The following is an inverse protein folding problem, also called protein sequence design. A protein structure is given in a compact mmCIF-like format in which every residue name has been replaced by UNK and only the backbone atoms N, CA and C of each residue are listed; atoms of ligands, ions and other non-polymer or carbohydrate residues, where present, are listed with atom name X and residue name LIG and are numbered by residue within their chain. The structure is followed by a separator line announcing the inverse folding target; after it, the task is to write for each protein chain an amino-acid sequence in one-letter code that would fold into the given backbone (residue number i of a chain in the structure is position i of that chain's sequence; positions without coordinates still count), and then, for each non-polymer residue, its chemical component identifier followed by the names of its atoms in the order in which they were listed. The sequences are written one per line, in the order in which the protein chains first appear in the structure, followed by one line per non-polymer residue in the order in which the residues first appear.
data_IF_749964759609
#
_entry.id   IF_749964759609
#
_cell.length_a   1.000
_cell.length_b   1.000
_cell.length_c   1.000
_cell.angle_alpha   90.00
_cell.angle_beta   90.00
_cell.angle_gamma   90.00
#
_symmetry.space_group_name_H-M   'P 1'
#
loop_
_entity.id
_entity.type
_entity.pdbx_description
1 polymer ?
#
# COMPACT_ATOMS: atom_id res chain seq x y z
N UNK A 1 -15.62 18.66 9.53
CA UNK A 1 -15.00 18.82 8.20
C UNK A 1 -15.13 17.63 7.47
N UNK A 2 -15.67 17.19 6.31
CA UNK A 2 -16.45 16.46 5.47
C UNK A 2 -15.35 15.56 4.60
N UNK A 3 -15.20 13.91 5.20
CA UNK A 3 -14.09 13.46 4.71
C UNK A 3 -14.38 13.33 3.31
N UNK A 4 -13.03 13.34 2.67
CA UNK A 4 -12.66 13.83 1.04
C UNK A 4 -12.93 12.13 0.84
N UNK A 5 -13.34 11.58 -0.34
CA UNK A 5 -13.46 10.49 -1.13
C UNK A 5 -13.29 10.22 -2.88
N UNK A 6 -12.41 9.86 -3.37
CA UNK A 6 -11.85 9.92 -4.63
C UNK A 6 -11.16 8.55 -5.28
N UNK A 7 -11.72 8.50 -6.18
CA UNK A 7 -11.30 6.98 -7.05
C UNK A 7 -10.61 7.35 -8.21
N UNK A 8 -9.57 6.58 -7.84
CA UNK A 8 -8.24 5.99 -9.11
C UNK A 8 -8.28 4.98 -9.81
N UNK A 9 -7.60 5.47 -11.09
CA UNK A 9 -7.11 4.67 -11.74
C UNK A 9 -5.40 4.39 -12.09
N UNK A 10 -5.13 3.41 -11.83
CA UNK A 10 -3.06 3.34 -11.28
C UNK A 10 -2.92 2.64 -12.75
N UNK A 11 -2.00 3.30 -13.64
CA UNK A 11 -1.52 1.84 -14.71
C UNK A 11 0.24 1.99 -14.26
N UNK A 12 0.05 1.08 -15.09
CA UNK A 12 1.48 0.62 -14.76
C UNK A 12 2.84 1.66 -14.69
N UNK A 13 4.01 1.79 -13.81
CA UNK A 13 4.86 2.75 -14.28
C UNK A 13 5.37 3.05 -15.79
N UNK A 14 5.60 1.83 -15.93
CA UNK A 14 6.28 1.64 -17.53
C UNK A 14 5.58 1.91 -18.30
N UNK A 15 4.07 2.42 -18.07
CA UNK A 15 3.17 3.02 -19.23
C UNK A 15 2.43 4.08 -18.88
N UNK A 16 2.50 4.54 -17.57
CA UNK A 16 2.45 5.89 -17.61
C UNK A 16 3.25 6.64 -15.82
N UNK A 17 3.64 7.61 -16.57
CA UNK A 17 4.31 8.28 -15.23
C UNK A 17 3.49 8.91 -14.00
N UNK A 18 2.26 8.69 -13.62
CA UNK A 18 1.34 8.57 -12.74
C UNK A 18 0.68 7.37 -12.10
N UNK A 19 1.79 6.41 -12.55
CA UNK A 19 1.17 5.39 -11.71
C UNK A 19 1.02 5.24 -10.01
N UNK A 20 1.70 6.36 -9.41
CA UNK A 20 2.13 6.06 -8.25
C UNK A 20 1.16 7.75 -7.08
N UNK A 21 0.42 6.83 -6.33
CA UNK A 21 -0.18 8.22 -5.60
C UNK A 21 -0.01 8.24 -4.20
N UNK A 22 0.43 9.58 -3.75
CA UNK A 22 0.86 9.64 -2.48
C UNK A 22 -0.57 9.72 -1.16
N UNK A 23 -0.84 9.55 -0.53
CA UNK A 23 -1.71 9.69 0.14
C UNK A 23 -0.97 10.40 1.63
N UNK A 24 -1.76 11.32 2.59
CA UNK A 24 -0.86 12.15 3.49
C UNK A 24 -1.46 11.45 4.38
N UNK A 25 -1.22 11.65 5.67
CA UNK A 25 -1.55 10.83 7.00
C UNK A 25 -2.26 12.41 7.54
N UNK A 26 -3.28 12.00 7.78
CA UNK A 26 -4.56 13.37 8.47
C UNK A 26 -4.94 14.52 7.36
N UNK A 27 -4.46 14.09 5.64
CA UNK A 27 -4.74 14.77 4.52
C UNK A 27 -3.77 16.20 4.23
N UNK A 28 -3.20 16.31 5.67
CA UNK A 28 -1.95 17.38 4.90
C UNK A 28 -0.41 16.59 5.09
N UNK A 29 0.37 17.48 4.20
CA UNK A 29 1.61 16.56 3.47
C UNK A 29 2.58 16.77 5.42
N UNK A 30 3.19 15.90 5.27
CA UNK A 30 3.97 15.37 6.90
C UNK A 30 4.80 14.14 6.46
N UNK A 31 5.88 14.05 7.44
CA UNK A 31 7.07 12.92 7.34
C UNK A 31 6.31 11.43 7.37
N UNK A 32 5.13 11.20 7.40
CA UNK A 32 4.66 10.08 7.43
C UNK A 32 3.21 9.91 6.48
N UNK A 33 3.51 8.91 5.74
CA UNK A 33 2.05 8.64 4.48
C UNK A 33 2.45 7.63 4.01
N UNK A 34 1.36 7.09 3.14
CA UNK A 34 1.27 5.91 2.31
C UNK A 34 1.49 6.64 0.86
N UNK A 35 2.44 5.63 -0.06
CA UNK A 35 2.54 5.47 -1.35
C UNK A 35 1.52 4.58 -2.14
N UNK A 36 1.05 4.78 -2.97
CA UNK A 36 0.25 3.59 -4.16
C UNK A 36 0.96 3.53 -5.11
N UNK A 37 1.38 2.59 -5.24
CA UNK A 37 1.72 1.84 -6.42
C UNK A 37 1.30 0.56 -7.04
N UNK A 38 0.68 0.51 -8.60
CA UNK A 38 0.45 -0.29 -9.33
C UNK A 38 1.59 -1.33 -9.85
N UNK A 39 2.10 -2.10 -9.47
CA UNK A 39 3.07 -3.27 -9.49
C UNK A 39 2.57 -4.15 -10.35
N UNK A 40 3.08 -4.78 -11.31
CA UNK A 40 2.52 -5.99 -12.21
C UNK A 40 3.90 -7.11 -12.37
N UNK A 41 3.76 -8.32 -12.30
CA UNK A 41 4.69 -9.29 -12.52
C UNK A 41 4.57 -9.06 -14.02
N UNK A 42 5.08 -8.22 -14.75
CA UNK A 42 5.46 -8.28 -16.24
C UNK A 42 6.77 -7.53 -16.49
N UNK A 43 7.30 -7.33 -18.16
CA UNK A 43 8.18 -6.81 -18.24
C UNK A 43 9.76 -6.64 -17.14
N UNK A 44 9.88 -5.84 -16.84
CA UNK A 44 11.49 -5.90 -15.94
C UNK A 44 10.57 -6.28 -14.96
N UNK A 45 9.11 -6.15 -13.95
CA UNK A 45 9.02 -7.13 -12.77
C UNK A 45 8.47 -8.31 -13.24
N UNK A 46 8.81 -9.34 -14.05
CA UNK A 46 8.58 -10.56 -14.36
C UNK A 46 8.66 -11.94 -13.42
N UNK A 47 9.54 -11.35 -12.25
CA UNK A 47 10.00 -12.07 -11.27
C UNK A 47 9.26 -12.05 -9.93
N UNK A 48 8.43 -10.61 -10.16
CA UNK A 48 7.33 -10.61 -8.52
C UNK A 48 6.85 -11.56 -8.49
N UNK A 49 6.95 -11.85 -7.04
CA UNK A 49 5.62 -13.07 -6.57
C UNK A 49 4.03 -13.18 -6.74
N UNK A 50 3.81 -11.59 -7.28
CA UNK A 50 2.26 -11.41 -7.69
C UNK A 50 1.97 -9.91 -8.25
N UNK A 51 0.92 -9.82 -8.50
CA UNK A 51 0.61 -7.84 -9.30
C UNK A 51 -0.53 -7.90 -8.42
N UNK A 52 -0.49 -6.14 -8.04
CA UNK A 52 -1.66 -5.90 -7.86
C UNK A 52 -1.58 -4.25 -7.20
N UNK A 53 -1.63 -3.51 -6.19
CA UNK A 53 -1.67 -2.82 -5.39
C UNK A 53 -0.74 -2.49 -3.98
N UNK A 54 0.69 -2.37 -4.46
CA UNK A 54 1.33 -2.08 -3.52
C UNK A 54 1.16 -0.76 -2.65
N UNK A 55 0.94 -0.90 -1.66
CA UNK A 55 1.13 -0.22 -0.11
C UNK A 55 1.91 -0.13 0.67
N UNK A 56 2.85 1.13 0.04
CA UNK A 56 3.84 1.38 1.20
C UNK A 56 3.91 2.29 1.89
N UNK A 57 4.09 2.02 3.60
CA UNK A 57 3.87 2.88 4.53
C UNK A 57 5.37 3.52 4.81
N UNK A 58 5.49 5.14 4.78
CA UNK A 58 6.49 5.52 4.60
C UNK A 58 6.38 6.77 5.89
N UNK A 59 7.31 6.49 6.62
CA UNK A 59 7.97 7.20 7.83
C UNK A 59 9.37 8.05 8.09
N UNK A 60 9.71 9.48 7.61
CA UNK A 60 10.91 9.65 7.19
C UNK A 60 11.22 10.56 8.57
N UNK A 61 10.61 9.94 9.58
CA UNK A 61 11.32 10.23 11.03
C UNK A 61 12.26 9.28 11.33
N UNK A 62 12.39 7.93 10.56
CA UNK A 62 12.91 7.03 10.62
C UNK A 62 14.10 6.97 9.55
N UNK A 63 15.21 7.09 10.41
CA UNK A 63 16.41 6.64 9.54
C UNK A 63 16.91 5.44 8.90
N UNK A 64 16.04 4.31 8.55
CA UNK A 64 16.31 3.09 8.39
C UNK A 64 15.38 2.18 8.57
N UNK A 65 15.65 0.45 7.91
CA UNK A 65 14.53 -0.58 8.13
C UNK A 65 15.13 -1.38 9.38
N UNK A 66 15.70 -1.16 10.50
CA UNK A 66 16.32 -2.01 11.33
C UNK A 66 15.04 -2.42 12.10
N UNK A 67 14.30 -1.32 12.29
CA UNK A 67 13.15 -1.88 13.02
C UNK A 67 11.56 -2.43 12.84
N UNK A 68 11.67 -3.80 13.06
CA UNK A 68 10.60 -4.35 11.94
C UNK A 68 9.61 -3.99 12.29
N UNK A 69 8.97 -2.93 13.17
CA UNK A 69 7.47 -2.50 13.97
C UNK A 69 7.13 -1.21 13.31
N UNK A 70 8.30 -0.03 12.87
CA UNK A 70 8.73 0.62 12.35
C UNK A 70 9.40 1.34 11.06
N UNK A 71 9.23 0.89 10.22
CA UNK A 71 10.05 1.03 9.03
C UNK A 71 10.50 2.36 8.55
N UNK A 72 11.09 2.85 8.06
CA UNK A 72 11.31 4.05 6.98
C UNK A 72 10.36 3.98 6.15
N UNK A 73 10.32 2.60 5.15
CA UNK A 73 9.86 1.93 4.05
C UNK A 73 9.51 0.93 4.05
N UNK A 74 8.16 0.39 4.59
CA UNK A 74 7.76 -1.05 5.13
C UNK A 74 6.48 -0.96 4.04
N UNK A 75 6.28 -2.27 3.45
CA UNK A 75 4.87 -3.12 2.23
C UNK A 75 3.99 -3.29 3.83
N UNK A 76 2.56 -2.72 3.00
CA UNK A 76 1.52 -3.02 4.09
C UNK A 76 1.27 -4.45 2.84
N UNK A 77 1.73 -5.49 3.57
CA UNK A 77 1.09 -7.09 3.19
C UNK A 77 0.04 -7.15 3.30
N UNK A 78 -0.62 -7.33 2.03
CA UNK A 78 -2.62 -7.42 2.17
C UNK A 78 -3.02 -8.60 2.98
N UNK A 79 -2.16 -9.73 2.97
CA UNK A 79 -2.86 -10.99 3.86
C UNK A 79 -2.32 -10.66 5.49
N UNK A 80 -1.21 -9.47 6.01
CA UNK A 80 -1.54 -9.32 7.56
C UNK A 80 -0.28 -10.16 7.91
N UNK A 81 0.46 -11.10 7.30
CA UNK A 81 1.21 -12.09 7.75
C UNK A 81 2.30 -11.53 7.98
N UNK A 82 3.21 -10.34 7.95
CA UNK A 82 4.44 -9.86 7.77
C UNK A 82 5.46 -10.47 7.55
N UNK A 83 5.68 -11.42 6.52
CA UNK A 83 6.28 -12.70 6.24
C UNK A 83 7.65 -11.61 5.77
N UNK A 84 7.96 -10.63 5.01
CA UNK A 84 8.77 -10.07 4.94
C UNK A 84 9.69 -9.72 6.10
N UNK A 85 9.23 -8.87 7.13
CA UNK A 85 9.85 -8.23 8.59
C UNK A 85 10.16 -9.39 8.97
N UNK A 86 9.14 -10.77 8.93
CA UNK A 86 9.75 -12.20 9.55
C UNK A 86 10.65 -12.90 9.71
N UNK A 87 11.17 -12.41 8.11
CA UNK A 87 11.87 -13.52 6.88
C UNK A 87 11.77 -14.69 6.78
N UNK A 88 10.60 -14.50 7.23
CA UNK A 88 9.64 -15.61 6.51
C UNK A 88 9.85 -16.38 4.62
N UNK A 89 9.66 -15.43 4.30
CA UNK A 89 9.94 -15.16 3.07
C UNK A 89 10.51 -14.18 1.79
N UNK A 90 10.78 -14.00 0.88
CA UNK A 90 10.95 -12.91 -0.39
C UNK A 90 10.04 -12.17 -0.76
N UNK A 91 8.81 -12.57 -0.14
CA UNK A 91 7.74 -11.91 -0.35
C UNK A 91 6.54 -13.67 -1.57
N UNK A 92 5.18 -12.79 -1.63
CA UNK A 92 4.40 -13.83 -1.58
C UNK A 92 3.18 -13.43 -3.00
N UNK A 93 2.35 -14.30 -3.47
CA UNK A 93 0.97 -13.52 -4.29
C UNK A 93 0.12 -12.85 -3.24
N UNK A 94 0.29 -12.98 -1.90
CA UNK A 94 -0.95 -12.59 -1.05
C UNK A 94 -0.37 -10.55 -0.58
N UNK A 95 0.77 -10.44 -0.80
CA UNK A 95 1.28 -9.64 -0.24
C UNK A 95 0.98 -7.94 -1.02
N UNK A 96 0.42 -7.90 -2.37
CA UNK A 96 0.09 -7.09 -3.17
C UNK A 96 -1.66 -6.40 -3.34
N UNK A 97 -2.06 -5.84 -2.95
CA UNK A 97 -3.85 -5.88 -2.99
C UNK A 97 -4.25 -6.05 -4.32
N UNK A 98 -5.23 -6.59 -4.58
CA UNK A 98 -6.30 -7.53 -4.12
C UNK A 98 -5.71 -9.15 -3.09
N UNK A 99 -4.35 -9.22 -4.04
CA UNK A 99 -3.82 -10.81 -4.18
C UNK A 99 -4.70 -11.82 -3.66
N UNK A 100 -4.15 -12.71 -3.96
CA UNK A 100 -4.52 -14.36 -3.43
C UNK A 100 -5.17 -13.88 -1.78
N UNK A 101 -5.45 -13.10 -1.54
CA UNK A 101 -6.35 -13.32 0.07
C UNK A 101 -7.81 -12.63 -0.65
N UNK A 102 -7.95 -11.65 -1.58
CA UNK A 102 -9.33 -11.03 -2.04
C UNK A 102 -9.27 -9.96 -1.49
N UNK A 103 -8.41 -9.32 -0.94
CA UNK A 103 -8.48 -7.85 0.06
C UNK A 103 -8.76 -7.01 -0.61
N UNK A 104 -10.16 -6.53 -0.72
CA UNK A 104 -10.60 -4.64 -1.61
C UNK A 104 -10.09 -4.04 -0.73
N UNK A 105 -9.96 -4.03 0.75
CA UNK A 105 -9.76 -2.72 1.47
C UNK A 105 -8.86 -2.47 2.79
N UNK A 106 -8.30 -1.09 2.84
CA UNK A 106 -7.33 -0.84 3.93
C UNK A 106 -7.81 0.40 4.62
N UNK A 107 -7.51 0.32 6.09
CA UNK A 107 -8.52 0.82 6.97
C UNK A 107 -7.72 0.80 8.30
N UNK A 108 -7.81 1.81 9.56
CA UNK A 108 -7.51 1.81 10.58
C UNK A 108 -8.05 0.02 11.18
N UNK A 109 -8.98 -0.44 11.16
CA UNK A 109 -9.73 -1.69 11.69
C UNK A 109 -9.11 -2.78 10.46
N UNK A 110 -8.59 -2.41 9.22
CA UNK A 110 -8.25 -3.91 8.90
C UNK A 110 -6.68 -4.58 9.46
N UNK A 111 -6.44 -5.96 8.82
CA UNK A 111 -5.16 -5.98 8.86
C UNK A 111 -4.25 -6.25 7.49
N UNK A 112 -3.65 -6.03 7.55
CA UNK A 112 -2.80 -4.96 8.08
C UNK A 112 -3.86 -3.83 8.13
N UNK A 113 -3.34 -2.43 9.13
CA UNK A 113 -3.80 -1.44 9.46
C UNK A 113 -3.13 -0.03 8.92
N UNK A 114 -4.19 0.74 8.55
CA UNK A 114 -3.65 2.24 8.31
C UNK A 114 -3.42 3.08 9.38
N UNK A 115 -2.68 2.07 10.28
CA UNK A 115 -2.57 3.36 11.45
C UNK A 115 -1.39 3.91 11.16
N UNK A 116 -1.04 4.90 11.90
CA UNK A 116 0.94 5.68 12.13
C UNK A 116 1.43 4.13 12.81
N UNK A 117 2.64 5.17 12.50
CA UNK A 117 3.78 3.66 13.85
C UNK A 117 3.58 3.96 15.42
N UNK A 118 2.99 5.42 15.91
CA UNK A 118 2.63 5.97 16.75
C UNK A 118 1.19 4.99 17.38
N UNK A 119 0.39 4.33 16.50
CA UNK A 119 -1.06 3.67 16.95
C UNK A 119 -2.02 4.61 16.84
N UNK A 120 -1.79 6.10 16.11
CA UNK A 120 -2.60 7.08 15.92
C UNK A 120 -3.66 6.75 14.75
N UNK A 121 -4.66 7.17 14.67
CA UNK A 121 -5.10 6.89 13.13
C UNK A 121 -4.70 7.95 12.06
N UNK A 122 -4.57 7.37 10.80
CA UNK A 122 -3.99 8.47 9.83
C UNK A 122 -5.14 9.13 9.00
N UNK A 123 -6.55 8.70 9.53
CA UNK A 123 -7.32 9.28 8.51
C UNK A 123 -7.44 8.13 7.42
N UNK A 124 -6.66 7.50 6.81
CA UNK A 124 -6.67 6.91 5.48
C UNK A 124 -7.14 5.98 5.66
N UNK A 125 -8.11 5.69 4.41
CA UNK A 125 -8.96 4.64 4.08
C UNK A 125 -9.40 4.54 2.84
N UNK A 126 -8.66 3.42 2.49
CA UNK A 126 -8.90 2.40 0.69
C UNK A 126 -9.92 1.34 0.90
N UNK A 127 -10.75 1.80 -0.34
CA UNK A 127 -11.78 0.70 -0.75
C UNK A 127 -11.93 0.31 -2.10
N UNK A 128 -12.47 -0.57 -2.27
CA UNK A 128 -13.23 -1.08 -3.91
C UNK A 128 -11.71 -1.40 -4.19
N UNK A 129 -10.62 -1.96 -4.25
CA UNK A 129 -9.40 -2.31 -4.45
C UNK A 129 -9.65 -3.55 -5.41
N UNK A 130 -9.81 -2.98 -7.25
CA UNK A 130 -10.05 -4.50 -7.59
C UNK A 130 -9.15 -3.91 -9.18
N UNK A 131 -8.46 -5.28 -9.86
CA UNK A 131 -7.25 -5.31 -10.74
C UNK A 131 -8.42 -6.11 -12.06
N UNK A 132 -7.72 -4.98 -13.10
CA UNK A 132 -8.53 -5.64 -14.26
C UNK A 132 -7.05 -5.43 -15.28
N UNK A 133 -6.89 -6.27 -15.73
CA UNK A 133 -5.77 -6.40 -17.43
C UNK A 133 -4.40 -6.27 -15.96
N UNK A 134 -4.00 -5.06 -16.59
CA UNK A 134 -2.17 -4.30 -16.01
C UNK A 134 -2.77 -3.12 -15.39
N UNK A 135 -4.29 -2.61 -14.66
CA UNK A 135 -4.82 -1.52 -14.01
C UNK A 135 -5.37 -2.01 -12.95
N UNK A 136 -4.99 -1.10 -11.49
CA UNK A 136 -5.67 -1.09 -10.54
C UNK A 136 -6.79 0.11 -9.90
N UNK A 137 -8.09 -0.20 -9.95
CA UNK A 137 -9.00 0.48 -9.17
C UNK A 137 -8.86 0.44 -7.65
N UNK A 138 -8.96 1.88 -7.43
CA UNK A 138 -8.76 2.31 -5.77
C UNK A 138 -9.79 3.60 -5.35
N UNK A 139 -10.82 3.50 -4.13
CA UNK A 139 -11.14 4.62 -3.71
C UNK A 139 -10.17 4.86 -2.55
N UNK A 140 -10.20 6.16 -2.58
CA UNK A 140 -9.09 7.08 -1.19
C UNK A 140 -9.96 7.75 -0.77
N UNK A 141 -10.54 7.80 0.33
CA UNK A 141 -10.97 8.24 1.27
C UNK A 141 -9.51 8.48 2.69
N UNK A 142 -9.78 10.36 2.88
CA UNK A 142 -9.05 11.06 3.54
C UNK A 142 -9.59 12.24 4.45
#
# INVERSE_FOLDING_TARGET
MTAKSASYTLGTLEADAGGCLRVWTGGASGPEYFLLENRQASGRDASLPGSGLAVWHIDEQRSDNTNPLAYLVGLMQADGKRDLELARNGGDPGDLFPGSGKKTSFHDKSSPSSRAHDGGSTGVALSGISQAKNAVKVTVKR
#
